data_IF_183075348479
#
_entry.id   IF_183075348479
#
_cell.length_a   1.000
_cell.length_b   1.000
_cell.length_c   1.000
_cell.angle_alpha   90.00
_cell.angle_beta   90.00
_cell.angle_gamma   90.00
#
_symmetry.space_group_name_H-M   'P 1'
#
loop_
_entity.id
_entity.type
_entity.pdbx_description
1 polymer ?
#
# COMPACT_ATOMS: atom_id res chain seq x y z
N UNK A 1 17.07 -17.12 27.04
CA UNK A 1 16.13 -17.33 27.12
C UNK A 1 14.88 -16.50 26.61
N UNK A 2 13.88 -17.04 25.23
CA UNK A 2 12.77 -15.68 24.48
C UNK A 2 12.14 -15.10 25.73
N UNK A 3 12.76 -13.69 25.64
CA UNK A 3 11.29 -13.15 26.93
C UNK A 3 9.87 -13.80 26.42
N UNK A 4 8.93 -13.39 27.23
CA UNK A 4 7.65 -14.08 27.15
C UNK A 4 7.21 -12.24 25.89
N UNK A 5 6.47 -12.82 24.84
CA UNK A 5 6.17 -11.74 24.11
C UNK A 5 6.78 -11.21 22.81
N UNK A 6 8.28 -11.64 22.49
CA UNK A 6 8.88 -11.68 21.27
C UNK A 6 8.83 -12.77 20.82
N UNK A 7 8.26 -14.20 20.81
CA UNK A 7 7.96 -15.28 19.53
C UNK A 7 6.69 -14.75 18.78
N UNK A 8 7.61 -15.23 17.55
CA UNK A 8 6.23 -14.64 16.46
C UNK A 8 5.73 -16.08 15.88
N UNK A 9 3.93 -15.97 16.28
CA UNK A 9 3.41 -17.31 15.79
C UNK A 9 2.55 -17.43 14.93
N UNK A 10 2.20 -17.57 13.85
CA UNK A 10 0.93 -17.45 13.18
C UNK A 10 0.32 -18.69 12.53
N UNK A 11 -0.77 -18.98 12.20
CA UNK A 11 -1.83 -19.81 11.73
C UNK A 11 -2.41 -19.32 11.17
N UNK A 12 -2.84 -19.67 9.48
CA UNK A 12 -3.37 -19.19 8.67
C UNK A 12 -4.50 -20.48 8.12
N UNK A 13 -5.79 -20.49 8.18
CA UNK A 13 -6.64 -21.33 7.43
C UNK A 13 -7.47 -20.80 6.53
N UNK A 14 -7.88 -21.63 5.88
CA UNK A 14 -8.38 -21.60 3.95
C UNK A 14 -9.70 -22.15 4.32
N UNK A 15 -10.74 -22.09 3.39
CA UNK A 15 -11.84 -22.37 2.78
C UNK A 15 -11.41 -23.63 1.59
N UNK A 16 -12.08 -24.42 1.10
CA UNK A 16 -12.08 -25.41 0.57
C UNK A 16 -11.92 -24.45 -1.56
N UNK A 17 -11.91 -23.34 -1.24
CA UNK A 17 -11.96 -22.54 -2.65
C UNK A 17 -10.32 -21.68 -2.30
N UNK A 18 -9.74 -22.00 -1.55
CA UNK A 18 -8.43 -21.04 -0.90
C UNK A 18 -8.85 -19.69 -0.47
N UNK A 19 -9.70 -19.49 -0.39
CA UNK A 19 -9.32 -18.19 0.69
C UNK A 19 -9.17 -17.97 2.00
N UNK A 20 -8.41 -17.27 2.37
CA UNK A 20 -8.58 -16.86 3.56
C UNK A 20 -8.91 -16.73 4.16
N UNK A 21 -10.03 -17.02 5.34
CA UNK A 21 -10.78 -17.27 6.13
C UNK A 21 -10.92 -17.31 7.81
N UNK A 22 -9.70 -17.90 7.48
CA UNK A 22 -8.72 -17.00 9.28
C UNK A 22 -7.74 -16.93 9.97
N UNK A 23 -7.28 -16.41 10.95
CA UNK A 23 -5.52 -16.03 10.81
C UNK A 23 -5.01 -15.67 12.38
N UNK A 24 -4.75 -16.97 13.01
CA UNK A 24 -4.63 -16.24 14.37
C UNK A 24 -3.00 -16.27 14.67
N UNK A 25 -2.75 -14.81 15.33
CA UNK A 25 -1.72 -14.53 15.69
C UNK A 25 -1.49 -14.34 17.47
N UNK A 26 -0.51 -14.84 17.72
CA UNK A 26 -0.17 -14.32 19.33
C UNK A 26 -0.28 -13.10 19.82
N UNK A 27 0.32 -12.20 19.41
CA UNK A 27 0.25 -10.77 19.51
C UNK A 27 -1.47 -10.08 19.31
N UNK A 28 -1.64 -10.19 17.81
CA UNK A 28 -3.20 -9.71 17.65
C UNK A 28 -4.15 -10.56 17.80
N UNK A 29 -3.86 -11.78 18.56
CA UNK A 29 -4.92 -12.49 18.31
C UNK A 29 -5.86 -13.19 16.89
N UNK A 30 -7.03 -13.73 17.12
CA UNK A 30 -7.52 -14.09 15.80
C UNK A 30 -8.34 -13.08 15.44
N UNK A 31 -8.53 -13.61 13.85
CA UNK A 31 -8.76 -12.78 13.01
C UNK A 31 -10.04 -13.54 11.88
N UNK A 32 -10.83 -13.41 11.72
CA UNK A 32 -12.20 -14.06 10.78
C UNK A 32 -12.46 -13.18 9.54
N UNK A 33 -12.53 -13.88 8.42
CA UNK A 33 -12.42 -13.41 6.98
C UNK A 33 -13.67 -13.86 6.59
N UNK A 34 -14.82 -12.98 6.21
CA UNK A 34 -15.99 -13.38 5.49
C UNK A 34 -15.77 -13.38 4.37
N UNK A 35 -16.11 -14.26 3.28
CA UNK A 35 -15.83 -13.89 2.14
C UNK A 35 -17.16 -14.35 1.09
N UNK A 36 -17.37 -13.84 0.09
CA UNK A 36 -18.65 -13.85 -0.79
C UNK A 36 -18.04 -14.99 -2.09
N UNK A 37 -19.41 -14.93 -2.63
CA UNK A 37 -18.86 -16.21 -3.79
C UNK A 37 -17.48 -16.09 -4.90
N UNK A 38 -17.53 -14.96 -4.97
CA UNK A 38 -16.56 -14.36 -5.87
C UNK A 38 -14.51 -14.76 -5.05
N UNK A 39 -15.15 -14.59 -3.77
CA UNK A 39 -13.16 -14.72 -2.97
C UNK A 39 -13.34 -13.28 -2.28
N UNK A 40 -14.25 -12.67 -2.63
CA UNK A 40 -13.91 -11.22 -2.00
C UNK A 40 -13.95 -10.98 -0.61
N UNK A 41 -13.21 -10.55 0.23
CA UNK A 41 -13.78 -10.31 1.89
C UNK A 41 -14.86 -9.51 1.82
N UNK A 42 -15.60 -9.51 2.40
CA UNK A 42 -16.73 -9.01 2.97
C UNK A 42 -17.06 -7.79 4.52
N UNK A 43 -16.23 -9.00 5.34
CA UNK A 43 -16.04 -8.66 6.72
C UNK A 43 -14.41 -9.34 7.14
N UNK A 44 -13.78 -8.38 8.14
CA UNK A 44 -12.52 -8.85 8.91
C UNK A 44 -13.16 -8.52 10.32
N UNK A 45 -13.37 -9.57 11.09
CA UNK A 45 -13.51 -9.51 12.33
C UNK A 45 -12.56 -10.03 13.28
N UNK A 46 -11.85 -8.53 13.98
CA UNK A 46 -10.23 -9.11 14.66
C UNK A 46 -10.49 -9.04 16.09
N UNK A 47 -9.72 -9.89 16.94
CA UNK A 47 -9.92 -9.58 18.41
C UNK A 47 -9.45 -8.58 19.00
N UNK A 48 -9.50 -7.37 18.28
CA UNK A 48 -8.94 -6.24 18.80
C UNK A 48 -10.26 -5.46 19.00
N UNK A 49 -11.46 -5.78 19.19
CA UNK A 49 -12.85 -4.70 19.28
C UNK A 49 -12.73 -4.14 17.54
N UNK A 50 -12.02 -4.49 16.25
CA UNK A 50 -12.07 -3.51 15.02
C UNK A 50 -13.06 -4.38 14.28
N UNK A 51 -14.00 -4.18 13.37
CA UNK A 51 -14.58 -4.63 12.49
C UNK A 51 -14.24 -3.97 11.14
N UNK A 52 -14.27 -4.51 9.61
CA UNK A 52 -14.31 -3.58 8.87
C UNK A 52 -15.57 -5.02 7.85
N UNK A 53 -16.23 -3.75 7.03
CA UNK A 53 -16.96 -4.48 6.31
C UNK A 53 -17.13 -3.54 4.87
N UNK A 54 -17.33 -4.36 3.97
CA UNK A 54 -17.31 -4.16 2.77
C UNK A 54 -18.18 -5.01 1.74
N UNK A 55 -18.83 -3.73 0.70
CA UNK A 55 -19.61 -3.89 -0.19
C UNK A 55 -18.77 -3.87 -1.61
N UNK A 56 -19.38 -4.69 -2.39
CA UNK A 56 -18.62 -4.54 -4.31
C UNK A 56 -19.81 -4.43 -5.08
N UNK A 57 -19.58 -4.09 -6.45
CA UNK A 57 -20.75 -4.14 -7.47
C UNK A 57 -20.15 -5.52 -8.11
N UNK A 58 -21.05 -5.67 -8.96
CA UNK A 58 -21.00 -6.91 -9.77
C UNK A 58 -20.00 -7.02 -10.89
N UNK A 59 -19.13 -5.53 -11.01
CA UNK A 59 -18.00 -5.22 -11.56
C UNK A 59 -16.68 -5.52 -10.55
N UNK A 60 -16.93 -6.12 -9.21
CA UNK A 60 -15.89 -6.70 -8.04
C UNK A 60 -15.33 -4.75 -7.43
N UNK A 61 -15.61 -4.14 -7.95
CA UNK A 61 -15.35 -2.86 -7.70
C UNK A 61 -15.90 -2.27 -5.96
N UNK A 62 -15.29 -1.98 -5.16
CA UNK A 62 -15.41 -1.84 -3.63
C UNK A 62 -16.45 -0.45 -3.45
N UNK A 63 -17.95 -0.68 -3.28
CA UNK A 63 -18.62 0.47 -3.28
C UNK A 63 -19.03 0.71 -2.14
N UNK A 64 -18.57 -0.25 -0.97
CA UNK A 64 -18.88 0.57 0.80
C UNK A 64 -17.65 -0.04 1.54
N UNK A 65 -16.94 0.94 2.11
CA UNK A 65 -15.83 0.61 3.45
C UNK A 65 -16.26 0.94 4.50
N UNK A 66 -16.19 0.50 5.62
CA UNK A 66 -17.20 0.78 6.88
C UNK A 66 -15.80 -0.38 7.99
N UNK A 67 -15.25 0.85 8.93
CA UNK A 67 -14.39 0.28 9.95
C UNK A 67 -15.19 0.92 11.67
N UNK A 68 -15.75 -0.22 12.30
CA UNK A 68 -16.02 0.15 13.50
C UNK A 68 -15.71 -0.78 14.36
N UNK A 69 -15.77 -0.02 16.00
CA UNK A 69 -15.36 -0.38 17.05
C UNK A 69 -16.37 -1.18 17.67
N UNK A 70 -16.52 -2.17 18.58
CA UNK A 70 -17.36 -2.85 19.27
C UNK A 70 -17.27 -2.38 20.47
N UNK A 71 -18.78 -2.38 21.09
CA UNK A 71 -18.74 -1.57 22.13
C UNK A 71 -17.61 -2.60 23.57
N UNK A 72 -18.12 -2.21 24.87
CA UNK A 72 -17.41 -2.81 26.18
C UNK A 72 -18.27 -3.99 25.97
N UNK A 73 -18.99 -4.71 25.22
CA UNK A 73 -20.08 -5.65 25.42
C UNK A 73 -20.09 -6.38 24.23
N UNK A 74 -18.85 -6.49 23.38
CA UNK A 74 -18.87 -7.29 22.00
C UNK A 74 -19.61 -7.58 21.26
N UNK A 75 -20.48 -6.51 21.48
CA UNK A 75 -21.80 -6.52 20.74
C UNK A 75 -21.57 -5.56 19.43
N UNK A 76 -21.34 -6.14 18.00
CA UNK A 76 -21.45 -5.14 16.88
C UNK A 76 -22.76 -4.11 17.09
N UNK A 77 -22.82 -2.92 17.25
CA UNK A 77 -23.69 -2.23 17.08
C UNK A 77 -23.87 -2.03 15.72
N UNK A 78 -24.40 -2.72 14.61
CA UNK A 78 -25.10 -2.90 13.13
C UNK A 78 -25.99 -1.98 13.58
N UNK A 79 -25.66 -0.29 13.41
CA UNK A 79 -26.36 0.76 13.04
C UNK A 79 -26.50 0.46 11.47
N UNK A 80 -27.63 0.36 10.83
CA UNK A 80 -28.02 -0.23 9.48
C UNK A 80 -26.99 0.11 8.91
N UNK A 81 -26.57 -1.07 7.99
CA UNK A 81 -26.00 -1.42 6.27
C UNK A 81 -26.75 -0.18 5.45
N UNK A 82 -27.18 1.15 5.74
CA UNK A 82 -28.07 2.15 4.69
C UNK A 82 -27.68 3.36 5.15
N UNK A 83 -25.99 3.31 6.05
CA UNK A 83 -25.80 4.74 6.72
C UNK A 83 -24.70 5.25 4.88
N UNK A 84 -25.64 6.32 4.18
CA UNK A 84 -24.91 6.45 3.29
C UNK A 84 -23.17 7.43 3.24
N UNK A 85 -23.16 7.56 4.91
CA UNK A 85 -21.95 7.90 4.76
C UNK A 85 -20.24 6.87 4.70
N UNK A 86 -20.72 5.79 4.27
CA UNK A 86 -19.64 4.59 4.18
C UNK A 86 -20.07 4.50 2.51
N UNK A 87 -20.88 5.47 1.61
CA UNK A 87 -20.85 4.56 0.80
C UNK A 87 -20.08 5.37 -0.49
N UNK A 88 -19.35 4.84 -1.28
CA UNK A 88 -18.32 5.25 -2.21
C UNK A 88 -19.73 5.65 -3.85
N UNK A 89 -19.38 6.63 -3.88
CA UNK A 89 -20.11 7.39 -5.49
C UNK A 89 -18.72 7.24 -6.37
N UNK A 90 -19.68 6.41 -7.43
CA UNK A 90 -18.45 6.34 -8.65
C UNK A 90 -18.89 6.38 -9.93
N UNK A 91 -18.33 7.05 -10.76
CA UNK A 91 -18.32 7.51 -12.13
C UNK A 91 -17.03 6.76 -13.09
N UNK A 92 -17.48 6.24 -14.18
CA UNK A 92 -16.51 5.34 -14.81
C UNK A 92 -15.42 5.04 -13.76
N UNK A 93 -15.42 4.35 -12.87
CA UNK A 93 -14.65 3.51 -12.56
C UNK A 93 -13.88 4.37 -11.48
N UNK A 94 -14.24 5.24 -11.18
CA UNK A 94 -13.23 6.64 -10.08
C UNK A 94 -13.97 6.91 -9.26
N UNK A 95 -13.82 6.67 -7.74
CA UNK A 95 -14.67 7.52 -6.54
C UNK A 95 -14.45 8.77 -7.35
N UNK A 96 -15.88 9.08 -7.14
CA UNK A 96 -16.13 10.99 -6.89
C UNK A 96 -16.52 11.30 -5.59
N UNK A 97 -16.81 10.21 -4.38
CA UNK A 97 -17.26 10.76 -3.10
C UNK A 97 -17.14 9.42 -2.65
N UNK A 98 -16.42 9.90 -1.00
CA UNK A 98 -16.09 8.72 -0.05
C UNK A 98 -16.84 9.71 1.20
N UNK A 99 -17.74 9.31 2.13
CA UNK A 99 -18.10 9.85 3.49
C UNK A 99 -18.35 11.58 2.76
N UNK A 100 -17.20 12.45 3.86
CA UNK A 100 -17.35 13.84 3.64
C UNK A 100 -16.01 14.15 2.42
N UNK A 101 -15.76 13.36 1.82
CA UNK A 101 -14.68 13.68 0.60
C UNK A 101 -15.28 13.55 -0.33
N UNK A 102 -14.71 14.29 -1.22
CA UNK A 102 -15.14 14.62 -2.62
C UNK A 102 -13.99 14.47 -3.77
N UNK A 103 -13.24 13.87 -4.39
CA UNK A 103 -12.47 13.58 -5.89
C UNK A 103 -13.04 14.13 -6.85
N UNK A 104 -12.28 14.99 -7.52
CA UNK A 104 -12.65 15.60 -8.81
C UNK A 104 -11.45 14.99 -9.86
N UNK A 105 -11.38 14.94 -10.86
CA UNK A 105 -10.67 14.55 -12.02
C UNK A 105 -10.01 15.35 -12.63
N UNK A 106 -8.56 14.88 -13.16
CA UNK A 106 -8.63 15.94 -14.75
C UNK A 106 -9.36 15.36 -16.02
N UNK A 107 -8.97 16.08 -17.13
CA UNK A 107 -9.56 15.21 -18.52
C UNK A 107 -8.49 14.00 -19.16
N UNK A 108 -7.67 13.70 -18.29
CA UNK A 108 -6.57 12.56 -18.41
C UNK A 108 -6.80 11.23 -17.45
N UNK A 109 -8.31 11.89 -16.65
CA UNK A 109 -8.62 10.45 -15.48
C UNK A 109 -7.76 10.15 -14.49
N UNK A 110 -6.80 11.65 -13.82
CA UNK A 110 -5.75 11.85 -13.05
C UNK A 110 -6.72 12.41 -12.16
N UNK A 111 -6.41 11.94 -10.38
CA UNK A 111 -7.07 12.61 -9.71
C UNK A 111 -6.11 14.15 -9.44
N UNK A 112 -7.04 15.18 -9.77
CA UNK A 112 -6.81 17.02 -9.69
C UNK A 112 -6.63 16.95 -7.93
N UNK A 113 -7.72 17.09 -7.40
CA UNK A 113 -8.08 17.07 -6.10
C UNK A 113 -8.94 16.59 -5.27
N UNK A 114 -8.57 16.78 -3.73
CA UNK A 114 -9.35 16.15 -2.71
C UNK A 114 -9.65 16.54 -1.64
N UNK A 115 -11.02 17.02 -1.71
CA UNK A 115 -11.59 18.25 -0.55
C UNK A 115 -12.45 17.45 0.51
N UNK A 116 -12.05 17.53 1.96
CA UNK A 116 -12.47 17.30 2.92
C UNK A 116 -13.43 18.45 3.31
N UNK A 117 -14.68 17.98 4.28
CA UNK A 117 -16.33 19.09 4.24
C UNK A 117 -16.37 18.33 5.48
N UNK A 118 -16.11 19.33 6.94
CA UNK A 118 -16.59 18.92 7.95
C UNK A 118 -17.47 19.34 8.19
N UNK A 119 -18.33 19.56 9.20
CA UNK A 119 -19.59 19.99 9.62
C UNK A 119 -19.21 21.12 10.64
N UNK A 120 -18.86 22.29 10.39
CA UNK A 120 -18.64 23.69 10.89
C UNK A 120 -17.69 24.18 10.79
N UNK A 121 -16.82 23.53 9.62
CA UNK A 121 -15.69 23.93 9.02
C UNK A 121 -15.53 24.19 7.28
N UNK A 122 -14.03 25.17 7.28
CA UNK A 122 -14.48 25.75 5.82
C UNK A 122 -13.84 23.74 5.10
N UNK A 123 -14.35 23.55 4.15
CA UNK A 123 -13.61 22.63 3.11
C UNK A 123 -12.43 22.74 2.96
N UNK A 124 -11.26 21.58 2.98
CA UNK A 124 -9.84 21.63 2.94
C UNK A 124 -9.55 20.77 1.40
N UNK A 125 -8.84 21.07 0.94
CA UNK A 125 -8.65 20.50 -0.25
C UNK A 125 -7.02 20.58 -0.51
N UNK A 126 -6.78 19.30 -0.72
CA UNK A 126 -5.40 18.71 -1.33
C UNK A 126 -5.31 18.70 -3.20
N UNK A 127 -4.32 19.38 -3.42
CA UNK A 127 -4.12 19.61 -4.90
C UNK A 127 -3.31 18.69 -5.30
N UNK A 128 -3.20 18.30 -6.90
CA UNK A 128 -2.11 17.13 -7.10
C UNK A 128 -2.09 17.64 -8.69
N UNK A 129 -0.49 17.47 -9.16
CA UNK A 129 -0.21 18.21 -10.32
C UNK A 129 0.42 17.18 -10.99
N UNK A 130 0.25 17.04 -12.64
CA UNK A 130 0.72 15.84 -13.04
C UNK A 130 1.77 16.41 -14.27
N UNK A 131 2.71 15.67 -14.69
CA UNK A 131 3.32 15.34 -15.93
C UNK A 131 3.22 15.19 -16.67
N UNK A 132 3.14 15.22 -18.29
CA UNK A 132 2.41 14.18 -19.45
C UNK A 132 2.24 12.87 -19.87
N UNK A 133 3.58 12.43 -18.58
CA UNK A 133 3.87 10.84 -18.43
C UNK A 133 2.94 10.21 -17.13
N UNK A 134 2.24 10.95 -17.11
CA UNK A 134 1.17 10.84 -15.79
C UNK A 134 1.63 10.12 -14.36
N UNK A 135 2.81 11.17 -14.37
CA UNK A 135 3.27 11.02 -12.46
C UNK A 135 3.22 12.11 -12.32
N UNK A 136 2.46 11.71 -10.93
CA UNK A 136 2.59 12.73 -9.80
C UNK A 136 3.73 13.78 -9.63
N UNK A 137 3.92 14.95 -10.07
CA UNK A 137 5.03 15.91 -9.61
C UNK A 137 5.05 16.80 -8.46
N UNK A 138 3.39 17.44 -8.15
CA UNK A 138 3.48 18.08 -7.26
C UNK A 138 2.01 17.56 -6.49
N UNK A 139 2.06 17.85 -5.01
CA UNK A 139 1.42 18.06 -4.07
C UNK A 139 1.09 19.24 -3.29
N UNK A 140 -0.22 19.64 -2.89
CA UNK A 140 -0.57 21.04 -2.70
C UNK A 140 -1.14 20.77 -0.94
N UNK A 141 -1.02 20.19 0.41
CA UNK A 141 -1.85 19.75 1.23
C UNK A 141 -2.04 20.74 2.23
N UNK A 142 -3.00 21.53 2.75
CA UNK A 142 -3.27 22.64 3.65
C UNK A 142 -2.68 22.04 4.93
N UNK A 143 -2.34 20.95 5.27
CA UNK A 143 -2.07 20.67 6.41
C UNK A 143 -0.38 20.18 6.73
N UNK A 144 0.00 19.10 5.49
CA UNK A 144 1.39 18.65 5.31
C UNK A 144 2.15 19.51 4.42
N UNK A 145 1.67 20.97 3.96
CA UNK A 145 2.52 21.64 2.55
C UNK A 145 2.65 21.31 1.44
N UNK A 146 3.43 21.83 0.64
CA UNK A 146 3.85 21.50 -0.56
C UNK A 146 5.43 20.54 -1.23
N UNK A 147 4.74 19.74 -1.74
CA UNK A 147 5.68 19.06 -2.05
C UNK A 147 5.82 18.72 -3.87
N UNK A 148 7.14 18.84 -3.65
CA UNK A 148 7.61 18.10 -5.37
C UNK A 148 8.43 16.78 -5.74
N UNK A 149 7.95 15.90 -6.39
CA UNK A 149 8.77 14.63 -7.21
C UNK A 149 8.94 14.56 -8.26
N UNK A 150 10.33 14.09 -8.26
CA UNK A 150 11.43 13.68 -9.62
C UNK A 150 11.51 12.68 -9.88
N UNK A 151 11.82 12.31 -11.04
CA UNK A 151 11.72 11.22 -11.42
C UNK A 151 12.82 10.67 -12.86
N UNK A 152 13.34 9.90 -12.44
CA UNK A 152 15.02 9.47 -13.27
C UNK A 152 14.17 8.79 -14.54
N UNK A 153 14.63 8.58 -15.94
CA UNK A 153 14.24 8.23 -17.24
C UNK A 153 13.38 7.24 -17.49
N UNK A 154 13.45 6.03 -16.33
CA UNK A 154 12.90 5.17 -16.30
C UNK A 154 11.55 5.27 -15.53
N UNK A 155 11.10 6.69 -14.95
CA UNK A 155 9.96 7.06 -14.49
C UNK A 155 9.95 6.04 -12.98
N UNK A 156 10.74 6.11 -12.23
CA UNK A 156 11.13 5.92 -10.85
C UNK A 156 11.41 7.18 -10.36
N UNK A 157 10.66 7.10 -9.05
CA UNK A 157 10.36 8.24 -8.62
C UNK A 157 11.92 8.51 -7.60
N UNK A 158 13.15 9.46 -8.15
CA UNK A 158 14.34 9.20 -7.20
C UNK A 158 14.57 10.60 -6.24
N UNK A 159 13.72 11.20 -6.14
CA UNK A 159 13.47 12.92 -5.07
C UNK A 159 12.45 12.94 -4.92
N UNK A 160 12.07 13.02 -3.74
CA UNK A 160 10.78 13.84 -2.92
C UNK A 160 11.25 15.07 -2.04
N UNK A 161 10.64 16.30 -2.19
CA UNK A 161 10.90 17.34 -1.15
C UNK A 161 10.26 18.00 -1.06
N UNK A 162 9.85 19.08 0.17
CA UNK A 162 8.64 20.07 0.70
C UNK A 162 9.31 21.34 -0.57
N UNK A 163 8.37 21.75 -0.97
CA UNK A 163 8.85 23.49 -1.52
C UNK A 163 8.05 24.18 -0.53
N UNK A 164 8.70 25.88 -0.53
CA UNK A 164 8.11 26.72 -0.42
C UNK A 164 7.34 27.29 -1.17
N UNK A 165 6.37 27.33 -1.11
CA UNK A 165 4.97 28.41 -2.10
C UNK A 165 4.61 29.48 -0.93
N UNK A 166 4.77 30.94 -2.08
CA UNK A 166 4.73 32.14 -1.69
C UNK A 166 3.04 32.47 -1.46
N UNK A 167 2.27 31.00 -1.98
CA UNK A 167 0.74 31.20 -1.21
C UNK A 167 0.97 30.76 0.52
N UNK A 168 0.14 31.67 0.97
CA UNK A 168 0.04 31.93 2.75
C UNK A 168 -0.51 30.24 2.80
N UNK A 169 0.00 29.80 3.90
CA UNK A 169 0.00 28.51 4.17
C UNK A 169 -1.48 27.69 4.71
N UNK A 170 -2.63 27.68 4.68
CA UNK A 170 -3.66 27.10 5.27
C UNK A 170 -3.67 26.76 6.61
N UNK A 171 -2.04 26.49 6.95
CA UNK A 171 -2.35 26.29 8.73
C UNK A 171 -2.23 26.95 9.69
N UNK A 172 -2.71 28.70 9.31
CA UNK A 172 -3.25 29.41 10.39
C UNK A 172 -4.84 29.53 9.91
N UNK A 173 -5.31 28.53 9.40
CA UNK A 173 -6.59 28.55 9.52
C UNK A 173 -7.06 28.22 10.67
N UNK A 174 -7.24 28.76 11.63
CA UNK A 174 -7.73 28.60 12.87
C UNK A 174 -9.24 28.00 12.63
N UNK A 175 -8.99 26.60 13.36
CA UNK A 175 -10.81 26.09 13.34
C UNK A 175 -11.95 27.10 13.72
N UNK A 176 -12.60 27.88 12.54
CA UNK A 176 -13.34 28.96 12.80
C UNK A 176 -14.53 28.51 12.29
N UNK A 177 -16.15 29.37 12.90
CA UNK A 177 -17.21 28.27 12.64
C UNK A 177 -17.56 29.19 11.81
N UNK A 178 -18.24 28.69 10.33
CA UNK A 178 -18.95 29.06 9.21
C UNK A 178 -20.04 30.11 9.30
N UNK A 179 -20.14 30.84 10.67
CA UNK A 179 -21.05 31.61 10.86
C UNK A 179 -20.30 33.33 11.10
N UNK A 180 -19.39 32.98 10.74
CA UNK A 180 -18.98 34.47 10.63
C UNK A 180 -19.50 35.64 9.57
N UNK A 181 -19.85 36.72 9.54
CA UNK A 181 -20.20 37.70 8.72
C UNK A 181 -19.01 38.44 7.57
N UNK A 182 -19.53 39.07 6.44
CA UNK A 182 -18.70 39.49 5.30
C UNK A 182 -17.38 40.04 5.74
N UNK A 183 -17.76 41.14 7.11
CA UNK A 183 -16.92 41.95 7.63
C UNK A 183 -16.15 41.31 8.64
N UNK A 184 -16.51 40.56 9.40
CA UNK A 184 -15.61 39.63 9.52
C UNK A 184 -14.42 39.03 8.96
N UNK A 185 -14.57 38.73 7.85
CA UNK A 185 -14.14 38.10 6.75
C UNK A 185 -13.08 39.18 6.36
N UNK A 186 -12.96 40.33 6.05
CA UNK A 186 -12.15 41.22 5.29
C UNK A 186 -11.39 42.05 6.72
N UNK A 187 -11.90 42.16 8.02
CA UNK A 187 -11.05 42.02 9.10
C UNK A 187 -9.94 41.22 9.26
N UNK A 188 -10.17 39.67 9.22
CA UNK A 188 -9.18 38.63 8.92
C UNK A 188 -8.35 38.90 7.71
N UNK A 189 -9.31 38.97 6.72
CA UNK A 189 -7.89 39.26 5.36
C UNK A 189 -6.88 40.31 5.73
N UNK A 190 -7.22 40.93 6.25
CA UNK A 190 -6.27 42.83 6.80
C UNK A 190 -5.16 41.84 7.99
N UNK A 191 -5.77 41.39 8.56
CA UNK A 191 -4.81 40.96 9.47
C UNK A 191 -3.81 40.18 9.25
N UNK A 192 -4.21 38.92 8.13
CA UNK A 192 -3.60 38.25 7.23
C UNK A 192 -2.37 38.93 6.39
N UNK A 193 -3.21 39.81 5.57
CA UNK A 193 -1.78 40.74 4.99
C UNK A 193 -1.07 41.65 5.89
N UNK A 194 -1.17 42.20 7.01
CA UNK A 194 -0.25 42.46 8.21
C UNK A 194 0.62 41.72 8.35
N UNK A 195 0.12 40.64 8.66
CA UNK A 195 0.66 39.31 9.32
C UNK A 195 1.60 39.01 8.18
N UNK A 196 1.16 38.71 6.96
CA UNK A 196 2.10 38.06 6.04
C UNK A 196 3.27 39.37 5.46
N UNK A 197 3.35 40.30 5.88
CA UNK A 197 3.99 41.52 5.96
C UNK A 197 5.11 41.76 6.65
N UNK A 198 4.58 41.60 8.02
CA UNK A 198 5.61 41.32 9.05
C UNK A 198 6.28 40.06 9.20
N UNK A 199 5.69 39.24 8.51
CA UNK A 199 6.60 37.75 8.28
C UNK A 199 8.11 37.90 7.15
N UNK A 200 7.38 38.88 6.62
CA UNK A 200 8.42 39.18 5.21
C UNK A 200 9.64 39.92 5.81
N UNK A 201 9.36 40.93 6.68
CA UNK A 201 10.95 41.18 7.29
C UNK A 201 11.53 40.75 8.19
N UNK A 202 10.75 39.56 8.96
CA UNK A 202 11.32 39.09 9.85
C UNK A 202 12.40 37.43 9.60
N UNK A 203 11.81 37.05 8.26
CA UNK A 203 12.09 36.01 7.57
C UNK A 203 13.75 35.43 6.52
N UNK A 204 14.05 37.14 7.10
CA UNK A 204 15.67 37.12 6.85
C UNK A 204 16.55 36.41 7.67
N UNK A 205 16.16 35.61 8.96
CA UNK A 205 16.87 34.69 10.00
C UNK A 205 16.54 33.84 10.48
N UNK A 206 15.21 33.31 9.97
CA UNK A 206 14.98 31.67 9.82
C UNK A 206 14.64 30.85 8.57
N UNK A 207 15.68 30.26 7.74
CA UNK A 207 15.11 29.63 6.64
C UNK A 207 14.91 28.26 7.58
N UNK A 208 13.56 28.26 7.61
CA UNK A 208 13.30 26.42 8.17
C UNK A 208 13.74 25.67 6.94
N UNK A 209 14.72 25.06 7.47
CA UNK A 209 14.76 23.35 6.29
C UNK A 209 14.05 22.52 5.64
N UNK A 210 13.62 22.82 4.71
CA UNK A 210 13.19 21.94 3.92
C UNK A 210 13.48 20.58 3.99
N UNK A 211 12.57 19.57 3.90
CA UNK A 211 12.98 17.88 4.55
C UNK A 211 12.57 17.68 3.08
N UNK A 212 13.29 16.58 2.42
CA UNK A 212 13.16 15.49 1.64
C UNK A 212 13.63 14.18 1.76
N UNK A 213 13.57 13.56 0.63
CA UNK A 213 14.64 12.21 0.76
C UNK A 213 15.01 11.89 -0.70
N UNK A 214 15.87 11.41 -1.19
CA UNK A 214 16.59 10.97 -2.37
C UNK A 214 16.85 9.64 -2.50
N UNK A 215 15.91 8.57 -3.32
CA UNK A 215 15.47 7.06 -3.18
C UNK A 215 16.80 6.97 -4.72
N UNK A 216 17.15 5.52 -3.99
CA UNK A 216 17.89 4.60 -4.97
C UNK A 216 17.72 3.28 -5.13
N UNK A 217 17.26 2.84 -6.71
CA UNK A 217 16.56 1.70 -6.86
C UNK A 217 17.38 0.51 -7.71
N UNK A 218 17.33 -1.08 -7.59
CA UNK A 218 18.58 -1.88 -8.05
C UNK A 218 17.13 -2.46 -9.32
N UNK A 219 16.97 -2.27 -10.64
CA UNK A 219 15.71 -1.79 -11.26
C UNK A 219 14.44 -1.62 -10.55
N UNK A 220 13.69 -2.55 -10.70
CA UNK A 220 12.72 -1.18 -9.69
C UNK A 220 12.18 -1.90 -8.10
N UNK A 221 13.21 -2.22 -7.69
CA UNK A 221 13.02 -2.51 -6.05
C UNK A 221 13.92 -1.14 -5.39
N UNK A 222 13.49 -0.81 -4.61
CA UNK A 222 13.69 0.27 -3.56
C UNK A 222 14.59 -0.26 -2.69
N UNK A 223 16.00 0.12 -2.87
CA UNK A 223 17.38 -0.36 -2.24
C UNK A 223 18.03 0.42 -1.51
N UNK A 224 17.61 2.12 -1.26
CA UNK A 224 18.13 3.04 -0.09
C UNK A 224 16.90 4.17 -0.45
N UNK A 225 16.99 4.87 0.90
CA UNK A 225 16.68 6.14 0.83
C UNK A 225 17.24 6.96 1.81
N UNK A 226 17.85 7.90 1.59
CA UNK A 226 18.46 8.94 2.47
C UNK A 226 18.16 10.62 2.64
N UNK A 227 17.63 10.65 3.45
CA UNK A 227 17.18 12.32 3.65
C UNK A 227 18.06 13.33 3.33
N UNK A 228 17.66 14.51 2.63
CA UNK A 228 18.06 15.78 2.09
C UNK A 228 17.89 16.47 2.85
N UNK A 229 18.71 17.54 3.10
CA UNK A 229 18.10 19.13 3.48
C UNK A 229 18.10 19.91 2.21
N UNK A 230 17.09 20.50 2.27
CA UNK A 230 17.20 21.82 1.71
C UNK A 230 17.20 23.25 2.09
N UNK A 231 17.90 23.86 1.51
CA UNK A 231 18.48 25.22 2.42
C UNK A 231 17.54 26.03 1.23
N UNK A 232 16.77 26.93 1.49
CA UNK A 232 16.77 28.64 0.49
C UNK A 232 17.77 29.56 1.02
N UNK A 233 18.54 29.93 -0.32
CA UNK A 233 19.21 31.48 0.22
C UNK A 233 18.87 31.97 -0.78
N UNK A 234 18.42 33.31 -0.77
CA UNK A 234 17.76 34.36 -1.30
C UNK A 234 16.80 33.96 -2.58
N UNK A 235 15.87 33.41 -2.19
CA UNK A 235 14.72 32.85 -2.92
C UNK A 235 15.12 31.87 -4.10
N UNK A 236 16.59 31.28 -3.87
CA UNK A 236 16.51 30.34 -4.95
C UNK A 236 16.83 28.61 -4.32
N UNK A 237 16.13 27.66 -4.28
CA UNK A 237 16.37 26.37 -3.58
C UNK A 237 17.54 25.82 -3.93
N UNK A 238 18.60 25.57 -3.01
CA UNK A 238 19.68 24.68 -2.19
C UNK A 238 19.32 23.53 -2.51
N UNK A 239 19.35 22.52 -3.37
CA UNK A 239 19.47 21.12 -2.86
C UNK A 239 20.80 20.93 -2.80
N UNK A 240 20.99 20.71 -1.21
CA UNK A 240 22.20 19.93 -0.35
C UNK A 240 22.25 18.04 -0.87
N UNK A 241 23.36 17.47 -0.47
CA UNK A 241 23.44 16.58 -0.98
C UNK A 241 22.68 15.66 -0.64
N UNK A 242 22.16 14.53 -0.47
CA UNK A 242 21.35 13.48 0.28
C UNK A 242 22.50 12.67 1.19
N UNK A 243 22.28 12.51 2.25
CA UNK A 243 22.90 12.43 3.53
C UNK A 243 23.12 10.89 3.54
N UNK A 244 24.16 9.90 3.26
CA UNK A 244 23.83 8.69 2.78
C UNK A 244 24.17 8.09 4.32
N UNK A 245 24.74 8.71 4.69
CA UNK A 245 25.20 8.10 6.57
C UNK A 245 24.33 7.80 7.33
N UNK A 246 22.76 8.21 6.93
CA UNK A 246 21.95 8.20 7.80
C UNK A 246 20.95 7.24 6.70
N UNK A 247 21.25 6.81 5.69
CA UNK A 247 20.74 6.50 4.75
C UNK A 247 20.14 4.97 5.29
N UNK A 248 18.25 4.68 4.60
CA UNK A 248 17.65 3.60 5.24
C UNK A 248 18.15 2.69 3.71
N UNK A 249 19.01 1.49 4.16
CA UNK A 249 18.87 0.66 2.92
C UNK A 249 18.23 -0.65 3.13
N UNK A 250 17.16 -1.24 2.50
CA UNK A 250 16.65 -2.25 2.03
C UNK A 250 17.30 -3.49 1.15
N UNK A 251 17.31 -4.84 1.58
CA UNK A 251 18.03 -5.74 0.73
C UNK A 251 17.22 -6.62 0.58
N UNK A 252 17.15 -7.34 -0.65
CA UNK A 252 16.72 -8.13 -0.99
C UNK A 252 16.74 -9.44 -1.73
N UNK A 253 15.99 -10.21 -1.99
CA UNK A 253 16.32 -11.73 -2.89
C UNK A 253 16.29 -11.08 -4.05
N UNK A 254 17.11 -12.01 -5.08
CA UNK A 254 17.20 -11.54 -6.38
C UNK A 254 15.39 -11.90 -6.64
N UNK A 255 14.74 -11.02 -7.94
CA UNK A 255 13.40 -10.65 -8.09
C UNK A 255 12.59 -10.95 -6.77
N UNK A 256 13.02 -10.58 -6.21
CA UNK A 256 12.06 -10.44 -4.87
C UNK A 256 11.34 -9.05 -4.91
N UNK A 257 10.32 -8.28 -4.95
CA UNK A 257 9.48 -7.49 -4.14
C UNK A 257 9.46 -7.05 -2.60
N UNK A 258 9.84 -8.27 -1.63
CA UNK A 258 9.55 -8.19 -0.32
C UNK A 258 10.78 -7.86 0.03
N UNK A 259 11.49 -6.77 0.87
CA UNK A 259 12.71 -6.97 1.54
C UNK A 259 12.97 -7.99 2.62
N UNK A 260 13.92 -8.83 2.51
CA UNK A 260 14.18 -9.40 3.63
C UNK A 260 15.04 -9.25 4.63
N UNK A 261 15.66 -7.54 4.73
CA UNK A 261 16.35 -7.08 5.77
C UNK A 261 16.23 -5.80 5.15
N UNK A 262 16.50 -4.85 6.79
CA UNK A 262 16.91 -3.24 6.89
C UNK A 262 17.80 -3.18 7.50
N UNK A 263 19.18 -2.20 7.14
CA UNK A 263 20.03 -1.58 7.66
C UNK A 263 19.87 0.01 8.54
N UNK A 264 20.15 0.99 8.84
CA UNK A 264 20.18 1.55 9.07
C UNK A 264 21.22 1.61 10.34
N UNK A 265 21.99 2.62 9.98
CA UNK A 265 22.47 3.59 11.61
C UNK A 265 23.39 2.88 11.70
N UNK A 266 24.24 1.66 11.24
CA UNK A 266 24.65 0.58 11.63
C UNK A 266 24.27 -0.78 12.16
N UNK A 267 22.68 -0.18 12.76
CA UNK A 267 21.98 -1.34 13.09
C UNK A 267 20.74 -2.45 11.79
N UNK A 268 21.07 -3.79 11.97
CA UNK A 268 20.18 -4.47 10.96
C UNK A 268 19.53 -5.13 11.73
N UNK A 269 18.32 -5.01 10.70
CA UNK A 269 16.92 -5.82 11.18
C UNK A 269 16.45 -6.46 9.85
N UNK A 270 15.99 -7.80 10.68
CA UNK A 270 15.39 -8.74 9.88
C UNK A 270 13.84 -8.33 9.27
N UNK A 271 13.26 -8.67 8.38
CA UNK A 271 11.79 -8.39 8.15
C UNK A 271 10.82 -9.47 7.96
N UNK A 272 9.97 -9.72 8.41
CA UNK A 272 9.01 -10.63 9.01
C UNK A 272 7.87 -10.19 7.73
N UNK A 273 7.36 -11.03 6.86
CA UNK A 273 6.01 -10.74 6.33
C UNK A 273 5.14 -11.89 6.20
N UNK A 274 3.57 -11.16 6.24
CA UNK A 274 2.80 -11.86 5.99
C UNK A 274 2.24 -12.77 4.74
N UNK A 275 1.57 -13.44 4.75
CA UNK A 275 1.05 -14.71 3.20
C UNK A 275 1.46 -13.90 2.30
N UNK A 276 1.13 -12.30 1.90
CA UNK A 276 1.72 -12.12 0.82
C UNK A 276 2.55 -10.60 0.51
N UNK A 277 3.12 -11.39 1.20
CA UNK A 277 4.64 -10.59 1.17
C UNK A 277 4.74 -9.15 2.10
N UNK A 278 3.78 -8.56 2.62
CA UNK A 278 3.44 -7.45 3.17
C UNK A 278 4.46 -7.20 4.57
N UNK A 279 5.23 -6.63 4.56
CA UNK A 279 5.99 -6.51 5.56
C UNK A 279 5.47 -6.00 7.17
N UNK A 280 5.26 -7.22 8.12
CA UNK A 280 4.86 -6.76 9.54
C UNK A 280 5.60 -6.77 10.79
N UNK A 281 6.94 -7.05 11.04
CA UNK A 281 7.18 -6.84 12.01
C UNK A 281 8.75 -6.71 11.49
N UNK A 282 9.71 -5.89 11.92
CA UNK A 282 11.51 -5.44 12.33
C UNK A 282 11.77 -6.51 13.10
N UNK A 283 13.06 -7.51 13.48
CA UNK A 283 13.77 -7.69 14.40
C UNK A 283 15.07 -7.16 14.17
N UNK A 284 15.30 -7.08 15.33
CA UNK A 284 17.19 -6.91 15.69
C UNK A 284 17.72 -8.27 15.40
N UNK A 285 19.43 -8.20 15.42
CA UNK A 285 20.27 -9.67 15.29
C UNK A 285 19.87 -10.70 16.21
N UNK A 286 19.43 -10.14 17.17
CA UNK A 286 19.18 -10.64 18.42
C UNK A 286 17.83 -11.44 18.60
N UNK A 287 16.74 -11.08 17.39
CA UNK A 287 15.68 -11.63 17.46
C UNK A 287 14.74 -10.80 18.33
N UNK A 288 15.02 -10.04 19.05
CA UNK A 288 13.67 -8.82 19.00
C UNK A 288 12.97 -8.33 18.64
N UNK A 289 11.68 -7.77 18.44
CA UNK A 289 10.73 -7.29 17.48
C UNK A 289 11.24 -5.46 18.20
N UNK A 290 11.54 -5.04 17.12
CA UNK A 290 12.07 -3.29 17.25
C UNK A 290 10.65 -2.77 16.59
N UNK A 291 10.00 -2.94 15.65
CA UNK A 291 8.83 -2.73 15.00
C UNK A 291 7.63 -3.43 14.83
N UNK A 292 6.23 -3.36 14.57
CA UNK A 292 5.24 -4.17 14.47
C UNK A 292 4.32 -3.03 13.58
N UNK A 293 3.70 -3.10 12.40
CA UNK A 293 3.14 -2.98 12.05
C UNK A 293 1.38 -4.37 11.84
N UNK A 294 0.13 -2.83 11.60
CA UNK A 294 -1.05 -3.86 11.26
C UNK A 294 -1.67 -3.05 10.46
N UNK A 295 -2.31 -3.44 9.12
CA UNK A 295 -2.79 -2.93 8.21
C UNK A 295 -4.41 -3.47 7.89
N UNK A 296 -4.74 -2.53 7.90
CA UNK A 296 -6.68 -3.28 7.54
C UNK A 296 -5.84 -4.04 5.92
N UNK A 297 -7.38 -4.42 5.32
CA UNK A 297 -7.41 -5.00 4.21
C UNK A 297 -7.30 -4.66 3.02
N UNK A 298 -7.43 -3.33 3.01
CA UNK A 298 -7.14 -2.50 1.57
C UNK A 298 -5.44 -1.21 2.13
N UNK A 299 -4.73 -1.72 3.08
CA UNK A 299 -3.51 -1.32 3.57
C UNK A 299 -2.97 -0.12 4.10
N UNK A 300 -4.26 0.31 4.62
CA UNK A 300 -4.30 1.92 5.76
C UNK A 300 -3.41 0.25 6.81
N UNK A 301 -2.59 1.50 7.53
CA UNK A 301 -2.04 1.08 8.67
C UNK A 301 -3.19 1.70 9.98
N UNK A 302 -3.75 0.32 10.61
CA UNK A 302 -4.21 0.80 12.04
C UNK A 302 -3.25 0.31 13.36
N UNK A 303 -2.72 0.13 13.47
CA UNK A 303 -1.22 0.16 14.16
C UNK A 303 0.30 0.48 13.33
N UNK A 304 0.62 1.86 13.28
CA UNK A 304 2.04 1.90 13.20
C UNK A 304 2.88 2.04 14.76
N UNK A 305 3.31 0.51 14.64
CA UNK A 305 4.18 0.14 16.30
C UNK A 305 5.30 0.62 16.73
N UNK A 306 5.69 1.53 17.21
CA UNK A 306 6.82 1.37 17.89
C UNK A 306 7.45 0.57 18.97
N UNK A 307 8.53 0.08 18.88
CA UNK A 307 8.94 -0.27 20.35
C UNK A 307 8.57 0.26 21.58
N UNK A 308 7.57 0.29 22.80
CA UNK A 308 7.13 0.62 23.54
C UNK A 308 8.30 1.09 24.56
N UNK A 309 9.32 0.83 24.42
CA UNK A 309 10.91 0.55 25.08
C UNK A 309 11.17 2.36 25.23
N UNK A 310 11.20 3.54 24.41
CA UNK A 310 11.37 4.81 24.23
C UNK A 310 10.21 5.72 24.39
N UNK A 311 9.65 5.69 25.45
CA UNK A 311 8.82 7.10 26.11
C UNK A 311 9.48 8.29 25.50
N UNK A 312 11.11 8.55 25.21
CA UNK A 312 12.02 9.24 25.28
C UNK A 312 12.98 8.92 24.23
N UNK A 313 12.42 8.01 23.40
CA UNK A 313 13.17 7.87 21.76
C UNK A 313 12.94 8.67 20.96
N UNK A 314 13.88 10.05 20.43
CA UNK A 314 12.92 11.03 19.77
C UNK A 314 13.44 10.90 18.34
N UNK A 315 13.61 9.46 17.53
CA UNK A 315 13.90 9.26 16.42
C UNK A 315 13.33 7.61 16.41
N UNK A 316 11.72 7.39 16.06
CA UNK A 316 11.20 5.96 16.67
C UNK A 316 11.48 5.20 15.21
N UNK A 317 11.81 4.00 14.93
CA UNK A 317 12.13 3.25 13.88
C UNK A 317 10.27 3.25 13.10
N UNK A 318 10.52 3.41 11.47
CA UNK A 318 9.46 3.40 10.53
C UNK A 318 9.73 2.55 9.68
N UNK A 319 8.68 2.00 9.31
CA UNK A 319 8.62 1.73 8.26
C UNK A 319 7.71 1.64 7.39
N UNK A 320 7.78 2.36 6.20
CA UNK A 320 6.93 3.05 5.01
C UNK A 320 6.30 1.88 4.04
N UNK A 321 7.07 0.68 3.76
CA UNK A 321 6.59 -0.33 3.46
C UNK A 321 5.08 -0.45 3.75
N UNK A 322 4.35 -0.87 1.85
CA UNK A 322 2.89 -1.12 2.79
C UNK A 322 2.85 -2.67 1.70
N UNK A 323 1.88 -2.87 1.33
CA UNK A 323 1.77 -3.92 0.14
C UNK A 323 2.89 -4.33 -1.04
N UNK A 324 3.29 -5.60 -0.89
CA UNK A 324 4.35 -5.84 -1.76
C UNK A 324 4.56 -4.96 -3.04
N UNK A 325 5.93 -4.07 -3.43
CA UNK A 325 5.92 -3.11 -4.22
C UNK A 325 5.28 -1.36 -3.88
N UNK A 326 4.56 -1.01 -2.74
CA UNK A 326 4.15 0.09 -2.72
C UNK A 326 4.79 0.87 -1.02
N UNK A 327 5.24 2.23 -1.18
CA UNK A 327 5.76 2.28 -0.51
C UNK A 327 5.50 4.04 -0.03
N UNK A 328 4.52 4.01 1.49
CA UNK A 328 3.53 5.25 1.99
C UNK A 328 4.37 6.39 2.12
N UNK A 329 3.83 7.36 1.88
CA UNK A 329 4.02 8.60 1.79
C UNK A 329 3.25 9.82 2.46
N UNK A 330 4.08 10.22 3.76
CA UNK A 330 2.73 10.53 5.17
C UNK A 330 2.51 12.09 4.54
N UNK A 331 2.95 12.97 3.76
CA UNK A 331 2.52 14.28 2.97
C UNK A 331 1.10 13.77 2.20
N UNK A 332 1.27 12.97 1.50
CA UNK A 332 -0.05 12.65 0.31
C UNK A 332 -1.18 11.33 0.70
N UNK A 333 -0.84 10.97 2.00
CA UNK A 333 -1.44 9.55 2.48
C UNK A 333 -1.64 8.72 1.39
N UNK A 334 -0.87 8.49 0.49
CA UNK A 334 -1.14 7.34 -0.28
C UNK A 334 0.43 6.51 -0.47
N UNK A 335 0.25 5.34 -1.36
CA UNK A 335 1.48 4.76 -1.86
C UNK A 335 1.86 4.68 -2.63
N UNK A 336 3.51 5.10 -3.15
CA UNK A 336 3.80 4.81 -4.56
C UNK A 336 4.44 3.74 -4.78
N UNK A 337 3.33 3.07 -5.93
CA UNK A 337 3.61 2.01 -6.14
C UNK A 337 3.97 1.52 -7.88
N UNK A 338 5.09 2.17 -8.00
CA UNK A 338 6.22 2.26 -9.03
C UNK A 338 5.78 3.05 -10.20
N UNK A 339 4.39 2.22 -10.86
CA UNK A 339 3.62 3.32 -11.58
C UNK A 339 2.20 4.03 -11.50
N UNK A 340 2.04 3.95 -10.80
CA UNK A 340 0.87 4.60 -10.11
C UNK A 340 0.79 5.47 -8.51
N UNK A 341 -0.04 5.64 -8.28
CA UNK A 341 -0.12 6.24 -6.42
C UNK A 341 -1.74 5.16 -6.06
N UNK A 342 -1.29 4.94 -5.00
CA UNK A 342 -2.47 3.76 -4.84
C UNK A 342 -3.04 4.85 -3.27
N UNK A 343 -4.80 4.41 -3.31
CA UNK A 343 -4.97 4.95 -2.09
C UNK A 343 -5.71 4.13 -1.29
N UNK A 344 -5.02 3.76 -0.41
CA UNK A 344 -5.67 3.06 0.98
C UNK A 344 -7.25 2.87 1.22
N UNK A 345 -7.16 4.41 1.72
CA UNK A 345 -8.90 5.04 1.85
C UNK A 345 -10.22 4.93 0.73
N UNK A 346 -9.65 4.23 -0.45
CA UNK A 346 -10.43 4.19 -1.46
C UNK A 346 -10.09 2.72 -2.10
N UNK A 347 -8.68 2.45 -1.41
CA UNK A 347 -8.89 0.99 -2.16
C UNK A 347 -8.54 0.60 -3.89
N UNK A 348 -8.42 2.15 -4.11
CA UNK A 348 -8.10 2.30 -5.89
C UNK A 348 -6.91 3.46 -5.97
N UNK A 349 -6.04 3.26 -7.22
CA UNK A 349 -5.18 4.33 -7.80
C UNK A 349 -5.87 5.40 -7.84
N UNK A 350 -5.12 6.14 -8.06
CA UNK A 350 -5.67 7.85 -8.41
C UNK A 350 -5.46 8.04 -9.86
N UNK A 351 -5.00 7.58 -10.60
CA UNK A 351 -4.59 7.22 -12.33
C UNK A 351 -5.37 5.97 -12.73
N UNK A 352 -5.52 6.26 -14.15
CA UNK A 352 -5.83 4.57 -14.69
C UNK A 352 -4.39 4.32 -15.04
N UNK A 353 -4.69 2.76 -15.47
CA UNK A 353 -3.35 2.14 -15.44
C UNK A 353 -2.78 2.31 -17.06
N UNK A 354 -1.81 2.88 -16.69
CA UNK A 354 -0.42 3.46 -17.79
C UNK A 354 -0.69 1.28 -19.48
N UNK A 355 -0.97 0.58 -18.84
CA UNK A 355 -1.27 -0.89 -20.07
C UNK A 355 -2.80 -0.68 -20.44
N UNK A 356 -3.55 -0.28 -19.95
CA UNK A 356 -4.95 0.31 -20.46
C UNK A 356 -5.50 -1.62 -19.81
N UNK A 357 -6.66 -1.91 -20.40
CA UNK A 357 -7.17 -2.99 -20.32
C UNK A 357 -6.35 -4.61 -20.29
N UNK A 358 -5.24 -4.48 -20.18
CA UNK A 358 -4.10 -5.44 -19.85
C UNK A 358 -4.00 -5.45 -18.61
N UNK A 359 -3.89 -4.47 -17.90
CA UNK A 359 -4.35 -4.42 -16.10
C UNK A 359 -5.26 -4.70 -15.75
N UNK A 360 -6.13 -4.78 -16.61
CA UNK A 360 -7.57 -5.34 -15.96
C UNK A 360 -9.16 -4.41 -16.42
N UNK A 361 -9.83 -4.74 -16.04
CA UNK A 361 -10.85 -4.06 -16.71
C UNK A 361 -11.30 -3.14 -15.97
N UNK A 362 -11.51 -2.73 -14.49
CA UNK A 362 -10.88 -1.62 -14.42
C UNK A 362 -9.22 -0.67 -13.93
N UNK A 363 -9.92 0.26 -14.93
CA UNK A 363 -8.31 1.40 -14.88
C UNK A 363 -7.70 1.67 -13.93
N UNK A 364 -8.70 1.70 -12.62
CA UNK A 364 -8.42 2.60 -11.33
C UNK A 364 -8.55 1.58 -10.55
N UNK A 365 -8.45 0.21 -10.55
CA UNK A 365 -8.76 -1.18 -9.77
C UNK A 365 -7.50 -1.52 -9.47
N UNK A 366 -6.85 -1.78 -7.59
CA UNK A 366 -6.01 -2.61 -7.15
C UNK A 366 -6.49 -3.98 -7.45
N UNK A 367 -5.50 -5.19 -6.51
CA UNK A 367 -6.29 -6.58 -7.32
C UNK A 367 -7.65 -6.93 -6.21
N UNK A 368 -8.29 -7.59 -6.60
CA UNK A 368 -10.12 -7.52 -6.07
C UNK A 368 -9.74 -8.28 -4.76
N UNK A 369 -8.96 -9.00 -4.43
CA UNK A 369 -8.74 -9.96 -3.20
C UNK A 369 -6.97 -9.45 -2.75
N UNK A 370 -6.85 -9.02 -1.82
CA UNK A 370 -5.53 -8.05 -1.47
C UNK A 370 -5.40 -9.37 -0.48
N UNK A 371 -5.78 -10.58 0.09
CA UNK A 371 -5.62 -11.01 1.01
C UNK A 371 -5.00 -12.72 0.15
N UNK A 372 -5.08 -12.46 -1.14
CA UNK A 372 -4.24 -13.68 -2.45
C UNK A 372 -3.22 -12.83 -3.40
N UNK A 373 -3.80 -11.51 -3.55
CA UNK A 373 -2.86 -11.11 -4.58
C UNK A 373 -2.02 -9.70 -4.09
N UNK A 374 -0.91 -9.64 -5.42
CA UNK A 374 -0.43 -8.45 -5.08
C UNK A 374 -0.20 -7.67 -6.50
N UNK A 375 0.21 -6.26 -6.37
CA UNK A 375 0.55 -5.27 -7.50
C UNK A 375 1.56 -4.72 -7.66
N UNK A 376 3.14 -5.27 -7.15
CA UNK A 376 4.17 -5.04 -7.06
C UNK A 376 4.27 -3.58 -7.89
N UNK A 377 3.99 -3.30 -8.92
CA UNK A 377 4.53 -2.55 -9.87
C UNK A 377 2.85 -1.68 -10.36
N UNK A 378 2.10 -1.71 -10.26
CA UNK A 378 1.09 -0.72 -9.64
C UNK A 378 0.89 -0.90 -11.32
N UNK A 379 0.65 -2.20 -12.36
CA UNK A 379 0.36 -2.02 -13.60
C UNK A 379 -0.67 -3.61 -13.50
N UNK A 380 -0.35 -4.83 -13.14
CA UNK A 380 -1.13 -5.95 -13.35
C UNK A 380 -0.82 -7.05 -11.88
N UNK A 381 -2.44 -7.34 -11.87
CA UNK A 381 -2.23 -8.35 -10.31
C UNK A 381 -1.50 -9.58 -10.95
N UNK A 382 -0.12 -9.71 -9.73
CA UNK A 382 0.66 -10.98 -9.80
C UNK A 382 -0.18 -11.74 -8.67
N UNK A 383 0.02 -13.27 -9.69
CA UNK A 383 -0.84 -14.35 -8.65
C UNK A 383 0.38 -15.14 -7.73
N UNK A 384 -0.38 -14.65 -6.59
CA UNK A 384 0.63 -15.43 -5.52
C UNK A 384 1.38 -16.40 -6.19
N UNK A 385 1.74 -17.51 -5.04
CA UNK A 385 2.80 -19.08 -5.58
C UNK A 385 1.19 -19.97 -5.43
N UNK A 386 0.73 -19.69 -4.52
CA UNK A 386 -1.00 -20.31 -4.21
C UNK A 386 -1.44 -20.01 -5.65
N UNK A 387 -1.65 -19.09 -6.16
CA UNK A 387 -2.28 -18.54 -7.52
C UNK A 387 -2.38 -19.58 -8.67
N UNK A 388 -0.94 -19.45 -8.49
CA UNK A 388 -0.04 -20.02 -9.77
C UNK A 388 -0.32 -21.70 -9.59
N UNK A 389 0.18 -22.06 -8.19
CA UNK A 389 -0.31 -23.36 -7.46
C UNK A 389 -2.03 -23.85 -8.25
N UNK A 390 -2.92 -22.58 -7.82
CA UNK A 390 -4.59 -23.29 -8.72
C UNK A 390 -4.48 -23.44 -9.27
N UNK A 391 -3.67 -22.37 -10.65
CA UNK A 391 -3.97 -22.85 -12.10
C UNK A 391 -3.45 -24.02 -12.41
N UNK A 392 -2.19 -24.03 -11.97
CA UNK A 392 -1.29 -25.36 -12.30
C UNK A 392 -2.21 -26.74 -11.98
N UNK A 393 -3.45 -26.52 -10.96
CA UNK A 393 -3.71 -28.01 -10.25
C UNK A 393 -5.02 -27.66 -11.31
N UNK A 394 -5.56 -26.58 -11.78
CA UNK A 394 -7.12 -26.28 -12.58
C UNK A 394 -6.50 -27.36 -14.01
N UNK A 395 -5.33 -27.31 -14.41
CA UNK A 395 -4.94 -27.57 -15.34
C UNK A 395 -4.56 -29.05 -15.22
N UNK A 396 -4.69 -29.87 -14.15
CA UNK A 396 -4.24 -31.24 -14.15
C UNK A 396 -3.08 -31.37 -13.34
N UNK A 397 -1.70 -30.58 -13.49
CA UNK A 397 -0.92 -30.81 -12.73
C UNK A 397 -0.82 -31.64 -11.59
N UNK A 398 -0.30 -32.39 -11.24
CA UNK A 398 -0.12 -32.95 -10.24
C UNK A 398 0.23 -31.94 -8.80
N UNK A 399 -0.09 -32.10 -7.39
CA UNK A 399 0.02 -31.24 -6.40
C UNK A 399 1.65 -31.03 -6.23
N UNK A 400 2.41 -31.58 -6.06
CA UNK A 400 4.01 -31.22 -5.80
C UNK A 400 4.76 -30.95 -7.01
N UNK A 401 4.27 -31.09 -8.17
CA UNK A 401 4.39 -30.73 -9.73
C UNK A 401 4.46 -29.04 -9.68
N UNK A 402 2.95 -29.13 -9.60
CA UNK A 402 1.74 -27.62 -9.28
C UNK A 402 2.64 -26.70 -8.47
N UNK A 403 3.45 -27.19 -7.38
CA UNK A 403 3.99 -26.47 -5.80
C UNK A 403 5.12 -26.30 -6.82
N UNK A 404 6.11 -27.12 -6.97
CA UNK A 404 7.14 -26.77 -7.24
C UNK A 404 7.41 -25.68 -8.71
N UNK A 405 6.47 -25.97 -9.54
CA UNK A 405 6.18 -24.88 -10.66
C UNK A 405 5.83 -23.59 -10.29
N UNK A 406 4.56 -23.66 -9.15
CA UNK A 406 4.53 -22.17 -8.93
C UNK A 406 5.18 -21.41 -8.04
N UNK A 407 6.56 -22.10 -7.14
CA UNK A 407 7.70 -21.11 -6.46
C UNK A 407 8.34 -20.51 -7.74
N UNK A 408 8.80 -21.24 -8.74
CA UNK A 408 10.02 -21.06 -10.04
C UNK A 408 9.62 -19.32 -10.21
N UNK A 409 9.89 -18.58 -10.34
CA UNK A 409 9.79 -16.91 -10.64
C UNK A 409 10.36 -17.22 -12.35
N UNK A 410 10.63 -17.85 -12.97
CA UNK A 410 10.90 -18.21 -14.20
C UNK A 410 10.24 -19.36 -15.26
N UNK A 411 8.78 -19.82 -14.41
CA UNK A 411 7.59 -20.92 -15.25
C UNK A 411 6.62 -19.11 -15.69
N UNK A 412 6.48 -19.14 -16.62
CA UNK A 412 5.22 -18.87 -17.13
C UNK A 412 3.67 -19.69 -16.89
N UNK A 413 3.16 -19.50 -15.79
CA UNK A 413 1.96 -20.54 -15.56
C UNK A 413 1.57 -20.07 -16.64
N UNK A 414 0.64 -18.75 -17.01
CA UNK A 414 0.04 -18.60 -17.74
C UNK A 414 -0.27 -18.82 -19.76
N UNK A 415 1.09 -19.35 -19.94
CA UNK A 415 1.62 -19.91 -21.02
C UNK A 415 1.54 -21.27 -20.83
N UNK A 416 1.74 -22.00 -19.88
CA UNK A 416 0.99 -23.37 -19.28
C UNK A 416 -0.04 -23.64 -19.56
N UNK A 417 -0.87 -22.70 -18.94
CA UNK A 417 -2.25 -22.82 -18.90
C UNK A 417 -2.70 -22.65 -20.21
N UNK A 418 -2.33 -21.79 -21.23
CA UNK A 418 -3.01 -21.18 -22.81
C UNK A 418 -2.11 -22.20 -23.78
N UNK A 419 -1.31 -22.79 -23.60
CA UNK A 419 -0.57 -23.46 -24.63
C UNK A 419 -0.75 -25.39 -24.25
N UNK A 420 -1.65 -25.49 -22.77
CA UNK A 420 -1.07 -26.99 -22.27
C UNK A 420 0.28 -27.10 -21.85
N UNK A 421 0.72 -27.84 -21.10
CA UNK A 421 1.77 -28.41 -20.13
C UNK A 421 2.74 -29.20 -21.61
N UNK A 422 3.70 -28.40 -22.09
CA UNK A 422 4.63 -29.11 -22.26
C UNK A 422 4.83 -30.60 -22.42
N UNK A 423 4.63 -31.40 -23.69
CA UNK A 423 5.11 -32.72 -23.57
C UNK A 423 6.62 -33.02 -22.99
N UNK A 424 6.50 -33.17 -21.51
CA UNK A 424 7.94 -32.94 -20.44
C UNK A 424 7.71 -34.31 -20.53
N UNK A 425 8.49 -35.14 -21.44
CA UNK A 425 9.56 -36.43 -21.73
C UNK A 425 10.90 -36.57 -20.48
N UNK A 426 11.00 -35.83 -19.51
CA UNK A 426 11.72 -35.99 -18.56
C UNK A 426 11.86 -36.08 -17.24
N UNK A 427 12.17 -37.09 -16.84
CA UNK A 427 12.05 -36.51 -15.36
C UNK A 427 12.18 -35.13 -14.92
N UNK A 428 11.30 -34.85 -13.34
CA UNK A 428 12.43 -33.58 -12.65
C UNK A 428 12.60 -33.42 -11.95
N UNK A 429 14.06 -32.56 -12.45
CA UNK A 429 14.85 -32.64 -11.34
C UNK A 429 14.82 -32.16 -9.94
N UNK A 430 14.06 -33.09 -9.18
CA UNK A 430 13.51 -32.81 -7.69
C UNK A 430 14.81 -32.64 -6.77
N UNK A 431 16.11 -32.87 -7.07
CA UNK A 431 17.46 -31.59 -6.87
C UNK A 431 17.60 -30.25 -6.95
N UNK A 432 17.03 -29.96 -8.24
CA UNK A 432 17.20 -28.75 -8.58
C UNK A 432 16.68 -27.38 -7.83
N UNK A 433 15.57 -28.07 -6.86
CA UNK A 433 14.61 -27.20 -6.70
C UNK A 433 14.40 -27.86 -5.20
N UNK A 434 15.00 -28.44 -4.60
CA UNK A 434 15.61 -28.73 -2.82
C UNK A 434 14.37 -30.03 -2.18
N UNK A 435 13.64 -31.10 -3.42
CA UNK A 435 12.34 -31.55 -2.89
C UNK A 435 12.99 -32.88 -3.17
N UNK A 436 12.81 -33.89 -2.28
CA UNK A 436 12.94 -35.14 -2.45
C UNK A 436 12.15 -35.91 -3.29
N UNK A 437 12.36 -36.72 -4.53
CA UNK A 437 11.73 -37.67 -5.22
C UNK A 437 10.50 -38.23 -4.90
N UNK A 438 10.05 -38.42 -5.17
CA UNK A 438 8.79 -39.33 -4.73
C UNK A 438 8.77 -40.67 -4.89
N UNK A 439 8.55 -41.51 -3.78
CA UNK A 439 8.89 -42.77 -4.62
C UNK A 439 8.02 -43.68 -4.98
N UNK A 440 8.65 -44.15 -5.99
CA UNK A 440 8.11 -44.97 -7.37
C UNK A 440 6.92 -45.63 -6.99
N UNK A 441 5.80 -45.15 -7.09
CA UNK A 441 4.44 -45.79 -7.63
C UNK A 441 4.23 -46.10 -8.52
N UNK A 442 3.95 -47.13 -9.26
CA UNK A 442 4.31 -47.46 -11.17
C UNK A 442 2.77 -47.60 -10.75
N UNK A 443 2.32 -46.08 -11.41
CA UNK A 443 1.11 -46.04 -11.91
C UNK A 443 0.83 -44.95 -13.28
N UNK A 444 0.89 -45.37 -14.52
CA UNK A 444 0.84 -44.82 -15.83
C UNK A 444 0.25 -43.40 -15.54
N UNK A 445 0.76 -42.32 -15.70
CA UNK A 445 0.14 -40.74 -15.83
C UNK A 445 -0.23 -40.60 -17.10
N UNK A 446 -1.94 -40.78 -16.58
CA UNK A 446 -2.11 -39.80 -17.97
C UNK A 446 -2.45 -38.51 -18.02
N UNK A 447 -1.74 -37.88 -19.33
CA UNK A 447 -1.58 -36.44 -19.58
C UNK A 447 -3.32 -35.61 -19.34
N UNK A 448 -3.14 -34.31 -19.38
CA UNK A 448 -4.18 -33.87 -19.28
C UNK A 448 -5.03 -33.78 -20.69
N UNK A 449 -4.44 -33.90 -21.86
CA UNK A 449 -4.76 -34.15 -23.33
C UNK A 449 -5.66 -35.60 -23.19
N UNK A 450 -4.84 -36.61 -22.95
CA UNK A 450 -5.53 -38.20 -22.55
C UNK A 450 -6.58 -38.08 -21.44
N UNK A 451 -6.67 -37.42 -20.85
CA UNK A 451 -8.21 -37.21 -19.90
C UNK A 451 -9.27 -36.65 -20.30
N UNK A 452 -9.00 -35.15 -21.35
CA UNK A 452 -9.61 -35.10 -22.03
C UNK A 452 -10.53 -35.88 -23.47
N UNK A 453 -9.72 -36.59 -23.95
CA UNK A 453 -10.26 -37.54 -24.52
C UNK A 453 -10.88 -38.71 -24.03
N UNK A 454 -11.34 -38.60 -22.91
CA UNK A 454 -11.82 -39.87 -21.57
C UNK A 454 -12.82 -39.17 -21.45
N UNK A 455 -13.22 -38.03 -21.49
CA UNK A 455 -14.34 -37.10 -20.98
C UNK A 455 -15.30 -36.60 -21.99
N UNK A 456 -14.86 -36.80 -23.42
CA UNK A 456 -15.60 -36.67 -24.85
C UNK A 456 -16.33 -38.36 -25.34
#
# INVERSE_FOLDING_TARGET
>A
YPIAGTQISRKWQYDKAFNLVHTQDNHWGATEYRVNKNGQVTDVLNGLRHSEHYRYDSQLNLTQKAQRETDALGQYQFEAANDASFGMKQRNGRITRFGNKTYKYDELGRLHSKTETKKGFRPVTTYYKWNSQSQLVELHSPFKGSWRYEYDSFGRRITKYQIQTDQPQPNQVINMPIRANQDYWHKINELWAKEAQSQSEKTSQNLTALSGYRYLYKQNQLVAEAPLQITSTEGNLALTQANWANAIYWLYQEDDFTPTARYEKGQLHYTVADQVGTITELLTEDGYIDYRQKLNLWGEAEIDGHRHYAANDSNPLKCNHRFVGQYYDDESELHYNRFRYYSPETGQYISHDPIGLLGGFNPYGYVGIPTAFVDPLGLQVCPTVKDRYKQLRAEGIRAQDAYALAKDPNVDVQQIVKNGVPEWNGPIDYSAHGLKSPRNTNKPTVTASQKRQMLD
#
